data_IF_804927837155
#
_entry.id   IF_804927837155
#
_cell.length_a   1.000
_cell.length_b   1.000
_cell.length_c   1.000
_cell.angle_alpha   90.00
_cell.angle_beta   90.00
_cell.angle_gamma   90.00
#
_symmetry.space_group_name_H-M   'P 1'
#
loop_
_entity.id
_entity.type
_entity.pdbx_description
1 polymer ?
#
# COMPACT_ATOMS: atom_id res chain seq x y z
N UNK A 1 -7.95 -37.42 -0.68
CA UNK A 1 -9.66 -36.66 -0.32
C UNK A 1 -8.54 -35.36 0.00
N UNK A 2 -9.51 -34.45 -1.02
CA UNK A 2 -9.63 -32.98 -0.60
C UNK A 2 -9.61 -32.72 0.29
N UNK A 3 -8.63 -31.84 1.51
CA UNK A 3 -8.86 -31.62 2.36
C UNK A 3 -10.18 -30.57 2.87
N UNK A 4 -10.34 -29.88 1.31
CA UNK A 4 -11.40 -28.57 1.12
C UNK A 4 -12.76 -29.25 1.47
N UNK A 5 -13.19 -30.60 1.51
CA UNK A 5 -14.84 -31.43 1.58
C UNK A 5 -14.71 -31.45 3.36
N UNK A 6 -13.49 -31.22 4.20
CA UNK A 6 -14.04 -31.44 5.30
C UNK A 6 -14.07 -29.95 6.54
N UNK A 7 -14.21 -28.81 5.53
CA UNK A 7 -14.15 -27.37 6.45
C UNK A 7 -16.08 -27.17 6.27
N UNK A 8 -16.11 -26.38 7.51
CA UNK A 8 -17.73 -25.72 6.84
C UNK A 8 -17.43 -24.83 6.17
N UNK A 9 -18.44 -24.59 5.55
CA UNK A 9 -19.15 -23.72 4.03
C UNK A 9 -18.65 -22.46 4.90
N UNK A 10 -18.72 -21.86 5.61
CA UNK A 10 -18.13 -20.79 7.09
C UNK A 10 -17.06 -20.61 6.63
N UNK A 11 -16.15 -21.91 6.60
CA UNK A 11 -14.64 -21.63 6.76
C UNK A 11 -13.77 -21.42 5.52
N UNK A 12 -14.78 -22.44 4.40
CA UNK A 12 -14.31 -21.87 3.13
C UNK A 12 -14.83 -20.03 2.49
N UNK A 13 -15.56 -19.76 3.44
CA UNK A 13 -16.27 -18.45 2.62
C UNK A 13 -15.25 -17.24 3.36
N UNK A 14 -14.83 -18.00 4.93
CA UNK A 14 -13.94 -17.01 5.45
C UNK A 14 -12.39 -17.14 4.62
N UNK A 15 -11.80 -17.88 4.32
CA UNK A 15 -10.68 -18.34 3.36
C UNK A 15 -10.63 -17.56 2.32
N UNK A 16 -11.74 -17.28 1.22
CA UNK A 16 -11.87 -16.59 0.22
C UNK A 16 -11.49 -15.41 0.31
N UNK A 17 -12.46 -14.65 1.71
CA UNK A 17 -12.74 -13.72 1.76
C UNK A 17 -11.36 -13.04 2.09
N UNK A 18 -10.56 -14.09 3.04
CA UNK A 18 -8.94 -13.49 3.55
C UNK A 18 -7.88 -13.30 2.51
N UNK A 19 -8.10 -14.19 1.10
CA UNK A 19 -7.34 -14.05 0.48
C UNK A 19 -7.78 -12.73 -0.61
N UNK A 20 -8.70 -12.07 -1.22
CA UNK A 20 -9.12 -10.97 -1.39
C UNK A 20 -8.74 -10.05 -0.61
N UNK A 21 -8.61 -9.73 0.87
CA UNK A 21 -8.17 -8.83 1.50
C UNK A 21 -6.09 -8.98 1.35
N UNK A 22 -6.04 -9.65 1.31
CA UNK A 22 -4.36 -9.75 0.75
C UNK A 22 -4.19 -9.12 0.18
N UNK A 23 -4.86 -9.81 -1.32
CA UNK A 23 -4.61 -9.37 -2.80
C UNK A 23 -4.81 -7.68 -3.14
N UNK A 24 -6.27 -7.24 -2.36
CA UNK A 24 -6.33 -5.70 -2.31
C UNK A 24 -5.26 -4.88 -0.93
N UNK A 25 -4.50 -5.50 -0.39
CA UNK A 25 -3.48 -5.18 0.71
C UNK A 25 -2.26 -4.97 -0.56
N UNK A 26 -2.09 -5.88 -1.07
CA UNK A 26 -0.53 -5.85 -2.30
C UNK A 26 -1.03 -4.76 -2.98
N UNK A 27 -2.02 -4.36 -3.57
CA UNK A 27 -2.36 -3.55 -4.38
C UNK A 27 -2.65 -2.27 -4.42
N UNK A 28 -2.99 -1.32 -2.79
CA UNK A 28 -2.84 -0.61 -1.73
C UNK A 28 -1.04 -0.60 -1.31
N UNK A 29 -0.22 -1.11 -1.40
CA UNK A 29 1.46 -0.98 -1.11
C UNK A 29 1.82 -0.60 -2.90
N UNK A 30 1.34 -1.24 -3.65
CA UNK A 30 1.75 -0.91 -4.95
C UNK A 30 1.49 0.34 -5.68
N UNK A 31 0.20 0.74 -5.26
CA UNK A 31 -0.31 2.13 -5.68
C UNK A 31 0.64 3.40 -5.12
N UNK A 32 0.80 3.01 -3.50
CA UNK A 32 1.83 3.44 -2.09
C UNK A 32 3.12 4.21 -2.81
N UNK A 33 3.38 3.01 -2.86
CA UNK A 33 5.25 3.04 -3.53
C UNK A 33 5.52 3.70 -4.92
N UNK A 34 4.34 4.15 -5.50
CA UNK A 34 4.17 4.44 -6.99
C UNK A 34 4.18 6.26 -6.84
N UNK A 35 3.05 6.15 -5.84
CA UNK A 35 2.44 7.29 -5.56
C UNK A 35 3.28 8.05 -4.84
N UNK A 36 4.64 7.66 -3.73
CA UNK A 36 5.25 7.87 -3.39
C UNK A 36 5.99 8.90 -3.96
N UNK A 37 6.52 8.15 -5.21
CA UNK A 37 7.77 8.37 -6.63
C UNK A 37 7.35 9.82 -7.30
N UNK A 38 6.16 9.22 -7.67
CA UNK A 38 6.02 10.26 -8.84
C UNK A 38 5.33 11.91 -7.79
N UNK A 39 4.93 12.03 -6.79
CA UNK A 39 4.84 12.83 -6.11
C UNK A 39 5.86 13.62 -5.20
N UNK A 40 7.42 12.65 -4.96
CA UNK A 40 8.25 13.36 -5.07
C UNK A 40 8.95 14.17 -6.58
N UNK A 41 8.84 13.04 -7.77
CA UNK A 41 9.59 14.14 -8.90
C UNK A 41 8.42 15.39 -8.98
N UNK A 42 7.05 15.00 -8.98
CA UNK A 42 6.50 16.29 -9.58
C UNK A 42 7.04 17.73 -8.10
N UNK A 43 7.02 17.13 -6.78
CA UNK A 43 7.71 18.41 -5.69
C UNK A 43 8.92 19.17 -6.40
N UNK A 44 10.06 18.25 -7.13
CA UNK A 44 11.24 18.29 -7.61
C UNK A 44 11.29 19.20 -8.56
N UNK A 45 10.14 18.97 -9.45
CA UNK A 45 10.04 19.52 -10.37
C UNK A 45 9.66 21.08 -10.28
N UNK A 46 8.53 21.17 -9.54
CA UNK A 46 8.31 22.38 -8.76
C UNK A 46 8.82 23.55 -8.54
N UNK A 47 9.87 22.65 -7.24
CA UNK A 47 11.36 23.37 -6.74
C UNK A 47 11.78 23.65 -7.83
N UNK A 48 12.78 23.10 -8.55
CA UNK A 48 13.44 23.28 -9.14
C UNK A 48 13.68 24.30 -10.29
N UNK A 49 12.06 24.26 -11.04
CA UNK A 49 12.13 25.10 -11.65
C UNK A 49 10.81 26.80 -10.81
N UNK A 50 11.41 26.90 -9.74
CA UNK A 50 10.98 27.90 -9.30
C UNK A 50 9.58 28.14 -8.83
N UNK A 51 8.98 27.37 -10.16
CA UNK A 51 7.53 28.15 -10.30
C UNK A 51 6.50 27.81 -9.02
N UNK A 52 6.59 27.22 -8.34
CA UNK A 52 5.90 27.15 -6.19
C UNK A 52 7.07 26.83 -5.57
N UNK A 53 7.83 27.16 -5.33
CA UNK A 53 9.15 26.61 -4.59
C UNK A 53 8.74 26.46 -2.94
N UNK A 54 6.97 26.63 -2.46
CA UNK A 54 7.09 26.39 -1.03
C UNK A 54 5.80 25.33 -1.34
N UNK A 55 5.31 25.06 -2.48
CA UNK A 55 4.70 23.86 -2.59
C UNK A 55 5.15 22.32 -3.15
N UNK A 56 6.22 23.06 -3.76
CA UNK A 56 7.23 22.00 -4.57
C UNK A 56 8.52 20.87 -3.21
N UNK A 57 8.82 21.89 -2.55
CA UNK A 57 9.16 21.30 -1.14
C UNK A 57 8.13 21.09 -0.18
N UNK A 58 6.72 21.30 -0.45
CA UNK A 58 5.91 20.54 0.75
C UNK A 58 5.58 19.00 0.07
N UNK A 59 5.61 19.08 -1.17
CA UNK A 59 5.40 17.71 -1.60
C UNK A 59 6.37 16.65 -2.01
N UNK A 60 7.92 16.92 -1.88
CA UNK A 60 8.85 16.40 -1.71
C UNK A 60 8.76 15.95 -0.46
N UNK A 61 8.75 16.56 0.67
CA UNK A 61 8.49 16.10 2.08
C UNK A 61 7.23 15.51 2.19
N UNK A 62 5.73 15.31 1.66
CA UNK A 62 4.74 14.48 1.61
C UNK A 62 5.13 13.20 1.51
N UNK A 63 6.06 13.14 0.01
CA UNK A 63 6.43 12.13 -0.76
C UNK A 63 7.17 11.19 0.18
N UNK A 64 8.58 12.02 0.60
CA UNK A 64 9.17 11.13 1.29
C UNK A 64 8.37 10.58 2.70
N UNK A 65 7.66 11.65 3.76
CA UNK A 65 7.07 10.70 4.38
C UNK A 65 6.04 9.58 4.18
N UNK A 66 5.32 10.08 2.46
CA UNK A 66 4.30 8.42 2.68
C UNK A 66 5.22 7.52 2.12
N UNK A 67 6.41 7.33 1.76
CA UNK A 67 7.10 6.73 1.38
C UNK A 67 7.65 6.04 2.84
N UNK A 68 7.60 6.49 3.64
CA UNK A 68 7.92 5.97 4.90
C UNK A 68 6.73 5.16 5.23
N UNK A 69 5.80 5.53 5.78
CA UNK A 69 4.64 4.94 5.89
C UNK A 69 4.39 3.52 5.02
N UNK A 70 4.07 3.72 3.73
CA UNK A 70 4.41 2.74 2.99
C UNK A 70 5.02 1.54 3.18
N UNK A 71 6.52 1.77 3.65
CA UNK A 71 7.30 1.02 4.10
C UNK A 71 7.40 0.65 5.29
N UNK A 72 6.69 1.02 5.82
CA UNK A 72 6.07 0.50 7.71
C UNK A 72 5.14 -0.78 6.87
N UNK A 73 4.16 -0.27 6.61
CA UNK A 73 3.51 -1.27 6.29
C UNK A 73 3.77 -2.41 5.39
N UNK A 74 4.72 -1.95 4.91
CA UNK A 74 5.67 -3.39 3.52
C UNK A 74 6.33 -4.49 4.88
N UNK A 75 6.98 -3.96 5.93
CA UNK A 75 7.70 -4.87 7.21
C UNK A 75 6.58 -5.24 8.04
N UNK A 76 5.73 -4.73 8.10
CA UNK A 76 4.51 -4.96 9.22
C UNK A 76 3.31 -4.75 8.17
N UNK A 77 3.02 -5.78 7.39
CA UNK A 77 2.22 -6.58 6.65
C UNK A 77 0.68 -6.55 8.29
N UNK A 78 -0.54 -6.24 7.84
CA UNK A 78 -1.80 -6.96 8.71
C UNK A 78 -1.52 -8.64 8.21
N UNK A 79 -1.89 -9.18 9.25
CA UNK A 79 -2.45 -10.89 9.47
C UNK A 79 -3.66 -11.00 8.79
N UNK A 80 -3.90 -11.29 8.02
CA UNK A 80 -5.23 -11.90 7.20
C UNK A 80 -5.83 -13.35 7.59
N UNK A 81 -5.66 -13.88 8.77
CA UNK A 81 -5.65 -15.71 9.08
C UNK A 81 -6.63 -15.25 10.19
N UNK A 82 -7.21 -16.50 9.57
CA UNK A 82 -8.49 -16.82 10.23
C UNK A 82 -8.09 -17.96 11.39
N UNK A 83 -8.21 -17.51 12.52
CA UNK A 83 -8.01 -18.43 14.24
C UNK A 83 -8.80 -19.32 14.53
#
# INVERSE_FOLDING_TARGET
>A
MSPVLLQSPLANFAQLIGSYFIEIWDFLIFIGQISGIIIVLIGAILWFTEVNQKRGRGLVFGGVLLSIVIEYFVFFPPDFVLV
#
